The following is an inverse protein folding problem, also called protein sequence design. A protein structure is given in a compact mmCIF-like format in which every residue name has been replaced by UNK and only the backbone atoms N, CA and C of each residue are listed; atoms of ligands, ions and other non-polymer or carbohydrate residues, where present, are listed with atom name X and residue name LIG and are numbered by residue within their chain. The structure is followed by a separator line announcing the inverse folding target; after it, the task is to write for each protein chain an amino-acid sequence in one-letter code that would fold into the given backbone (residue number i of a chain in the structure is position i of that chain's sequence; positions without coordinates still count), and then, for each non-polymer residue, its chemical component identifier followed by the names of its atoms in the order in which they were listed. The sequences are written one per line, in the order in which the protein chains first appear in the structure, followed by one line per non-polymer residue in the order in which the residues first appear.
data_IF_208583431440
#
_entry.id   IF_208583431440
#
_cell.length_a   1.000
_cell.length_b   1.000
_cell.length_c   1.000
_cell.angle_alpha   90.00
_cell.angle_beta   90.00
_cell.angle_gamma   90.00
#
_symmetry.space_group_name_H-M   'P 1'
#
loop_
_entity.id
_entity.type
_entity.pdbx_description
1 polymer ?
#
# COMPACT_ATOMS: atom_id res chain seq x y z
N UNK A 1 34.42 26.34 28.30
CA UNK A 1 33.20 26.73 27.68
C UNK A 1 33.57 26.61 26.11
N UNK A 2 33.44 25.57 25.37
CA UNK A 2 34.00 25.33 24.31
C UNK A 2 32.94 24.65 23.10
N UNK A 3 32.30 25.93 22.28
CA UNK A 3 31.51 25.55 21.53
C UNK A 3 32.03 24.15 20.34
N UNK A 4 31.45 23.46 20.52
CA UNK A 4 32.20 22.23 19.32
C UNK A 4 31.46 22.70 18.14
N UNK A 5 32.03 22.79 17.24
CA UNK A 5 31.78 23.24 15.73
C UNK A 5 31.50 21.60 14.86
N UNK A 6 29.81 22.37 14.59
CA UNK A 6 29.52 21.15 13.96
C UNK A 6 29.98 20.96 12.51
N UNK A 7 30.47 19.91 11.76
CA UNK A 7 30.77 19.39 10.81
C UNK A 7 29.45 19.91 9.56
N UNK A 8 30.15 20.47 8.64
CA UNK A 8 28.77 20.71 7.65
C UNK A 8 28.77 20.03 7.00
N UNK A 9 27.67 19.24 6.97
CA UNK A 9 27.12 18.09 5.76
C UNK A 9 26.83 19.09 4.84
N UNK A 10 27.25 18.65 3.48
CA UNK A 10 26.81 19.32 2.46
C UNK A 10 25.06 19.67 2.20
N UNK A 11 24.77 20.39 1.59
CA UNK A 11 23.09 20.42 0.98
C UNK A 11 23.26 19.33 0.58
N UNK A 12 22.20 18.42 0.76
CA UNK A 12 21.46 17.11 0.16
C UNK A 12 20.69 17.63 -0.68
N UNK A 13 21.19 17.16 -2.20
CA UNK A 13 20.35 17.72 -3.66
C UNK A 13 19.08 17.87 -3.44
N UNK A 14 18.63 19.36 -3.54
CA UNK A 14 17.14 19.18 -3.80
C UNK A 14 17.02 18.13 -4.61
N UNK A 15 15.80 17.53 -4.57
CA UNK A 15 15.54 16.27 -5.83
C UNK A 15 14.86 17.15 -6.59
N UNK A 16 15.42 17.53 -7.88
CA UNK A 16 15.46 18.05 -9.66
C UNK A 16 13.79 17.90 -9.92
N UNK A 17 13.17 18.51 -9.56
CA UNK A 17 11.93 18.44 -10.00
C UNK A 17 12.13 17.53 -11.32
N UNK A 18 11.39 16.28 -10.78
CA UNK A 18 11.84 16.02 -12.17
C UNK A 18 10.68 15.37 -12.95
N UNK A 19 10.60 15.58 -14.33
CA UNK A 19 9.44 15.79 -15.31
C UNK A 19 8.55 14.95 -14.62
N UNK A 20 7.05 15.52 -14.95
CA UNK A 20 5.86 14.43 -14.61
C UNK A 20 5.81 13.87 -15.80
N UNK A 21 5.61 12.58 -15.49
CA UNK A 21 5.53 11.60 -17.02
C UNK A 21 4.10 11.91 -16.53
N UNK A 22 3.61 12.68 -18.23
CA UNK A 22 2.39 12.70 -18.80
C UNK A 22 2.64 10.43 -19.22
N UNK A 23 1.90 10.23 -18.30
CA UNK A 23 1.62 8.33 -18.30
C UNK A 23 2.06 7.50 -17.08
N UNK A 24 2.48 7.85 -16.18
CA UNK A 24 2.73 7.19 -15.18
C UNK A 24 1.21 6.86 -14.62
N UNK A 25 1.30 5.03 -14.55
CA UNK A 25 0.05 5.05 -14.19
C UNK A 25 -0.19 4.93 -12.46
N UNK A 26 -1.66 4.82 -12.17
CA UNK A 26 -1.65 5.69 -11.07
C UNK A 26 -1.48 4.88 -10.08
N UNK A 27 -0.90 5.37 -8.55
CA UNK A 27 -1.06 4.48 -7.70
C UNK A 27 -2.01 4.18 -6.68
N UNK A 28 -1.56 3.06 -6.28
CA UNK A 28 -3.31 2.46 -5.16
C UNK A 28 -2.42 2.22 -3.90
N UNK A 29 -3.24 2.05 -2.90
CA UNK A 29 -2.84 2.03 -1.51
C UNK A 29 -4.07 0.60 -1.42
N UNK A 30 -3.71 -0.58 -1.22
CA UNK A 30 -3.95 -1.81 -0.83
C UNK A 30 -4.06 -2.31 0.98
N UNK A 31 -4.89 -1.94 1.50
CA UNK A 31 -4.57 -2.61 3.03
C UNK A 31 -5.57 -3.81 3.14
N UNK A 32 -4.84 -4.94 3.68
CA UNK A 32 -5.04 -6.10 3.56
C UNK A 32 -5.10 -6.69 5.29
N UNK A 33 -6.29 -7.08 6.05
CA UNK A 33 -6.39 -7.73 7.45
C UNK A 33 -6.38 -9.38 7.28
N UNK A 34 -4.91 -9.70 8.48
CA UNK A 34 -5.12 -11.00 8.02
C UNK A 34 -4.91 -11.51 9.46
N UNK A 35 -5.05 -12.77 10.00
CA UNK A 35 -4.89 -12.81 11.00
C UNK A 35 -2.94 -13.29 11.29
N UNK A 36 -2.34 -13.40 10.03
CA UNK A 36 -0.78 -14.12 9.77
C UNK A 36 -0.19 -12.88 8.98
N UNK A 37 0.19 -11.75 9.27
CA UNK A 37 0.40 -10.80 8.87
C UNK A 37 2.13 -11.21 7.99
N UNK A 38 3.03 -11.60 8.82
CA UNK A 38 4.23 -11.58 8.79
C UNK A 38 4.35 -12.98 7.29
N UNK A 39 4.03 -14.12 7.52
CA UNK A 39 3.37 -14.60 6.76
C UNK A 39 2.92 -14.41 4.72
N UNK A 40 1.62 -13.46 5.47
CA UNK A 40 1.10 -12.84 4.40
C UNK A 40 2.13 -11.67 3.20
N UNK A 41 2.83 -10.64 4.28
CA UNK A 41 4.03 -9.57 3.71
C UNK A 41 5.29 -10.91 3.03
N UNK A 42 5.47 -12.09 3.37
CA UNK A 42 6.51 -12.79 2.83
C UNK A 42 5.81 -13.17 1.41
N UNK A 43 5.15 -13.74 1.26
CA UNK A 43 4.16 -14.32 0.66
C UNK A 43 4.05 -12.80 -0.48
N UNK A 44 3.72 -11.48 -0.52
CA UNK A 44 3.11 -10.94 -0.87
C UNK A 44 4.71 -10.25 -1.87
N UNK A 45 5.71 -10.29 -1.06
CA UNK A 45 7.03 -9.67 -1.37
C UNK A 45 7.61 -10.39 -2.81
N UNK A 46 6.86 -11.91 -2.81
CA UNK A 46 7.31 -12.73 -4.24
C UNK A 46 6.42 -12.51 -5.35
N UNK A 47 5.66 -11.94 -5.06
CA UNK A 47 4.26 -11.22 -6.51
C UNK A 47 4.38 -10.09 -6.42
N UNK A 48 4.47 -9.19 -5.59
CA UNK A 48 4.87 -7.95 -5.76
C UNK A 48 5.70 -7.27 -6.68
N UNK A 49 5.61 -6.20 -8.13
CA UNK A 49 6.44 -5.42 -8.64
C UNK A 49 7.62 -5.02 -8.17
N UNK A 50 9.00 -4.47 -8.14
CA UNK A 50 10.42 -4.30 -7.72
C UNK A 50 9.68 -2.38 -7.09
N UNK A 51 8.69 -2.10 -8.15
CA UNK A 51 7.72 -1.24 -8.28
C UNK A 51 7.25 -0.70 -6.86
N UNK A 52 6.46 -1.74 -6.12
CA UNK A 52 5.21 -1.93 -5.16
C UNK A 52 6.16 -1.56 -4.25
N UNK A 53 5.28 -0.70 -3.06
CA UNK A 53 5.54 -0.79 -2.08
C UNK A 53 5.23 -1.59 -0.91
N UNK A 54 5.63 -2.56 -0.29
CA UNK A 54 4.80 -3.00 1.13
C UNK A 54 5.26 -2.50 2.44
N UNK A 55 4.68 -2.26 3.39
CA UNK A 55 5.05 -1.29 4.42
C UNK A 55 3.56 -2.38 5.47
N UNK A 56 3.84 -2.07 6.60
CA UNK A 56 3.12 -2.41 7.89
C UNK A 56 1.67 -1.44 8.46
N UNK A 57 0.83 -1.65 8.63
CA UNK A 57 0.09 -0.17 9.92
C UNK A 57 -0.76 -1.45 10.87
N UNK A 58 -0.14 -1.64 12.01
CA UNK A 58 -0.39 -2.17 12.79
C UNK A 58 -0.05 -3.94 12.52
N UNK A 59 -1.76 -3.98 12.70
CA UNK A 59 -1.77 -5.77 12.14
C UNK A 59 -1.96 -5.73 10.64
N UNK A 60 -2.36 -5.01 10.01
CA UNK A 60 -3.14 -4.77 8.40
C UNK A 60 -1.48 -4.35 7.63
N UNK A 61 -1.93 -5.56 6.64
CA UNK A 61 -0.44 -5.21 5.54
C UNK A 61 -1.19 -4.47 4.10
N UNK A 62 -0.08 -3.17 4.05
CA UNK A 62 -0.22 -1.82 3.56
C UNK A 62 0.46 -2.36 2.04
N UNK A 63 -0.12 -2.26 0.65
CA UNK A 63 0.82 -2.14 -0.34
C UNK A 63 0.17 -1.10 -1.67
N UNK A 64 1.43 -0.50 -2.02
CA UNK A 64 1.34 0.26 -2.80
C UNK A 64 1.30 -0.07 -3.91
N UNK A 65 0.55 -0.40 -4.88
CA UNK A 65 0.23 -1.28 -6.27
C UNK A 65 0.48 0.17 -7.49
N UNK A 66 0.87 -0.15 -8.36
CA UNK A 66 1.11 1.08 -9.39
C UNK A 66 0.62 0.07 -11.13
N UNK A 67 -0.36 0.58 -10.89
CA UNK A 67 -1.69 -0.12 -11.95
C UNK A 67 -2.64 0.82 -12.96
N UNK A 68 -3.02 0.12 -13.57
CA UNK A 68 -3.88 0.57 -14.62
C UNK A 68 -5.54 0.47 -14.01
N UNK A 69 -6.05 1.41 -14.41
CA UNK A 69 -7.65 1.26 -13.55
C UNK A 69 -8.47 0.28 -14.13
N UNK A 70 -7.82 -0.32 -15.27
CA UNK A 70 -8.66 -1.27 -15.91
C UNK A 70 -7.89 -2.73 -15.49
N UNK A 71 -6.91 -2.68 -14.94
CA UNK A 71 -6.24 -3.97 -14.34
C UNK A 71 -6.45 -4.14 -12.86
N UNK A 72 -6.56 -3.08 -12.21
CA UNK A 72 -6.80 -2.85 -10.57
C UNK A 72 -7.40 -3.64 -9.99
N UNK A 73 -8.63 -4.27 -9.84
CA UNK A 73 -9.47 -5.08 -9.59
C UNK A 73 -8.85 -6.72 -9.40
N UNK A 74 -8.44 -6.96 -10.97
CA UNK A 74 -7.57 -8.18 -10.84
C UNK A 74 -6.56 -8.44 -10.33
N UNK A 75 -5.69 -7.60 -10.07
CA UNK A 75 -4.84 -7.56 -9.78
C UNK A 75 -4.68 -7.16 -8.08
N UNK A 76 -5.53 -6.74 -7.30
CA UNK A 76 -6.13 -6.49 -5.99
C UNK A 76 -6.55 -8.07 -5.41
N UNK A 77 -7.22 -8.49 -6.37
CA UNK A 77 -7.76 -9.91 -5.83
C UNK A 77 -7.07 -10.89 -6.14
N UNK A 78 -6.19 -11.19 -6.78
CA UNK A 78 -5.01 -11.85 -7.22
C UNK A 78 -3.99 -11.76 -5.72
N UNK A 79 -3.54 -10.11 -5.62
CA UNK A 79 -2.75 -10.21 -4.31
C UNK A 79 -3.80 -11.02 -2.33
N UNK A 80 -4.69 -10.89 -2.50
CA UNK A 80 -5.90 -11.04 -1.90
C UNK A 80 -5.64 -12.67 -1.36
N UNK A 81 -5.86 -13.28 -2.47
CA UNK A 81 -5.70 -14.84 -3.12
C UNK A 81 -4.60 -15.60 -2.89
N UNK A 82 -3.30 -14.66 -2.63
CA UNK A 82 -2.00 -14.72 -2.73
C UNK A 82 -1.76 -15.07 -1.43
N UNK A 83 -2.57 -14.26 -0.53
CA UNK A 83 -2.39 -13.87 1.09
C UNK A 83 -3.25 -14.75 1.92
N UNK A 84 -4.77 -15.41 1.55
CA UNK A 84 -5.37 -16.42 1.57
C UNK A 84 -4.87 -17.90 1.70
N UNK A 85 -3.85 -18.03 0.90
CA UNK A 85 -3.53 -19.47 -0.10
C UNK A 85 -2.09 -19.55 0.96
N UNK A 86 -1.40 -18.50 1.07
CA UNK A 86 -0.20 -18.21 2.18
C UNK A 86 -0.63 -18.39 3.55
N UNK A 87 -1.70 -17.89 4.16
CA UNK A 87 -2.03 -18.08 5.86
C UNK A 87 -3.00 -19.26 6.07
N UNK A 88 -3.53 -19.74 4.37
CA UNK A 88 -4.70 -20.71 4.84
C UNK A 88 -5.57 -20.48 5.51
N UNK A 89 -6.40 -18.53 5.60
CA UNK A 89 -7.37 -18.30 6.89
C UNK A 89 -8.00 -17.27 5.39
N UNK A 90 -8.88 -17.25 5.60
CA UNK A 90 -9.76 -15.93 5.01
C UNK A 90 -9.11 -14.15 5.04
N UNK A 91 -9.15 -13.13 4.10
CA UNK A 91 -9.04 -12.06 4.15
C UNK A 91 -9.39 -11.36 4.00
N UNK A 92 -9.40 -9.84 4.05
CA UNK A 92 -9.92 -8.80 3.56
C UNK A 92 -9.49 -7.39 3.21
N UNK A 93 -9.66 -6.85 2.41
CA UNK A 93 -9.14 -5.94 2.08
C UNK A 93 -10.19 -4.32 1.29
N UNK A 94 -9.49 -3.05 2.11
CA UNK A 94 -9.75 -2.20 1.41
C UNK A 94 -8.74 -1.14 0.61
N UNK A 95 -9.44 -0.88 -0.57
CA UNK A 95 -8.72 -0.44 -2.02
C UNK A 95 -8.60 1.41 -2.12
N UNK A 96 -8.10 2.08 -2.26
CA UNK A 96 -7.76 3.42 -2.45
C UNK A 96 -7.02 4.04 -3.72
N UNK A 97 -7.60 5.31 -3.96
CA UNK A 97 -6.37 5.49 -4.83
C UNK A 97 -5.68 6.88 -3.89
N UNK A 98 -4.07 6.39 -4.02
CA UNK A 98 -3.57 7.43 -3.65
C UNK A 98 -3.21 8.86 -4.26
N UNK A 99 -3.81 10.08 -4.24
CA UNK A 99 -3.66 11.16 -4.91
C UNK A 99 -2.78 12.48 -3.55
N UNK A 100 -2.18 13.17 -5.28
CA UNK A 100 -1.38 14.01 -4.75
C UNK A 100 -1.53 14.94 -3.62
N UNK A 101 -2.68 15.21 -3.23
CA UNK A 101 -3.69 15.89 -2.82
C UNK A 101 -3.67 15.86 -1.10
N UNK A 102 -3.74 14.70 -0.90
CA UNK A 102 -3.89 14.01 -0.04
C UNK A 102 -2.77 13.43 0.88
N UNK A 103 -3.46 13.30 2.48
CA UNK A 103 -2.18 13.03 3.52
C UNK A 103 -2.54 11.37 3.81
N UNK A 104 -0.96 11.37 4.49
CA UNK A 104 -1.06 9.10 3.95
C UNK A 104 -2.39 9.07 4.90
N UNK A 105 -2.48 9.40 6.26
CA UNK A 105 -3.30 9.25 7.04
C UNK A 105 -4.68 9.41 6.46
N UNK A 106 -5.01 10.23 5.40
CA UNK A 106 -6.23 10.14 4.67
C UNK A 106 -6.72 8.89 3.67
N UNK A 107 -5.67 9.01 2.95
CA UNK A 107 -5.42 7.57 2.09
C UNK A 107 -5.74 6.51 3.10
N UNK A 108 -4.84 6.14 4.17
CA UNK A 108 -5.21 4.93 5.04
C UNK A 108 -6.72 4.57 5.33
N UNK A 109 -7.30 6.20 6.29
CA UNK A 109 -8.39 5.99 6.59
C UNK A 109 -9.48 5.47 5.69
N UNK A 110 -9.21 5.94 4.66
CA UNK A 110 -10.29 5.97 3.27
C UNK A 110 -9.91 3.98 3.04
N UNK A 111 -8.85 3.72 2.92
CA UNK A 111 -8.47 2.27 2.49
C UNK A 111 -9.27 1.17 3.42
N UNK A 112 -8.83 1.79 4.96
CA UNK A 112 -9.72 1.36 5.77
C UNK A 112 -11.31 1.26 6.08
N UNK A 113 -12.20 2.13 5.85
CA UNK A 113 -13.59 2.27 5.37
C UNK A 113 -13.60 0.94 4.49
N UNK A 114 -12.92 0.97 3.33
CA UNK A 114 -13.45 0.15 2.21
C UNK A 114 -13.58 -1.74 2.85
N UNK A 115 -11.95 -1.74 3.87
CA UNK A 115 -11.60 -2.93 4.68
C UNK A 115 -12.90 -3.23 5.40
N UNK A 116 -13.68 -2.32 6.14
CA UNK A 116 -14.56 -2.30 6.88
C UNK A 116 -15.50 -3.15 6.26
N UNK A 117 -15.78 -2.34 5.50
CA UNK A 117 -17.02 -3.21 4.55
C UNK A 117 -16.32 -4.61 4.13
N UNK A 118 -15.81 -4.89 3.74
CA UNK A 118 -15.44 -6.04 3.11
C UNK A 118 -15.24 -7.30 3.98
N UNK A 119 -14.85 -6.59 5.63
CA UNK A 119 -15.24 -7.72 6.47
C UNK A 119 -16.27 -7.89 6.77
N UNK A 120 -17.53 -6.98 6.67
CA UNK A 120 -18.70 -7.08 7.35
C UNK A 120 -19.47 -8.02 6.16
N UNK A 121 -19.13 -7.96 5.24
CA UNK A 121 -19.87 -8.69 4.11
C UNK A 121 -19.31 -10.19 4.28
N UNK A 122 -18.38 -10.52 5.35
CA UNK A 122 -17.80 -11.91 5.40
C UNK A 122 -15.99 -12.00 4.66
N UNK A 123 -15.57 -11.47 4.31
CA UNK A 123 -14.16 -11.48 4.03
C UNK A 123 -14.30 -11.98 2.49
N UNK A 124 -12.62 -12.34 2.48
CA UNK A 124 -12.55 -12.80 0.96
C UNK A 124 -12.96 -12.01 -0.59
N UNK A 125 -12.97 -10.84 -0.12
CA UNK A 125 -13.01 -9.58 -1.20
C UNK A 125 -12.16 -8.26 -0.66
N UNK A 126 -11.82 -7.68 -1.78
CA UNK A 126 -11.58 -6.60 -1.99
C UNK A 126 -12.79 -5.40 -2.09
N UNK A 127 -12.86 -4.16 -1.30
CA UNK A 127 -13.57 -3.48 -1.68
C UNK A 127 -13.14 -2.13 -2.09
N UNK A 128 -13.21 -1.23 -2.47
CA UNK A 128 -12.71 0.23 -3.16
C UNK A 128 -13.45 1.30 -3.08
N UNK A 129 -13.03 2.24 -2.07
CA UNK A 129 -13.44 3.72 -1.78
C UNK A 129 -12.99 4.50 -3.12
N UNK A 130 -14.35 5.16 -3.30
CA UNK A 130 -14.22 5.99 -4.15
C UNK A 130 -13.18 7.06 -3.69
#
# INVERSE_FOLDING_TARGET
MTLLEHPALAPADAPARRARPDGSAPTWLLLIATTDPDRAGAALRRETRARDLLTRDGDDVVVHVTASPADLDAVADRLLTVVERATGRPAAAGLCLVGGDRTDDEVLRRARAGLRVAWSCGGSRVVRHP
#
